data_IF_624608239099
#
_entry.id   IF_624608239099
#
_cell.length_a   1.000
_cell.length_b   1.000
_cell.length_c   1.000
_cell.angle_alpha   90.00
_cell.angle_beta   90.00
_cell.angle_gamma   90.00
#
_symmetry.space_group_name_H-M   'P 1'
#
loop_
_entity.id
_entity.type
_entity.pdbx_description
1 polymer ?
#
# COMPACT_ATOMS: atom_id res chain seq x y z
N UNK A 1 18.78 -28.13 -8.24
CA UNK A 1 19.50 -26.73 -8.58
C UNK A 1 20.08 -26.85 -9.72
N UNK A 2 20.01 -26.26 -10.89
CA UNK A 2 20.41 -26.50 -12.26
C UNK A 2 19.95 -27.51 -13.46
N UNK A 3 18.85 -28.00 -12.80
CA UNK A 3 18.75 -29.15 -13.40
C UNK A 3 17.57 -28.87 -14.05
N UNK A 4 18.12 -28.99 -15.69
CA UNK A 4 16.49 -29.14 -16.76
C UNK A 4 16.39 -30.32 -17.09
N UNK A 5 14.89 -30.28 -17.07
CA UNK A 5 14.63 -31.78 -17.88
C UNK A 5 13.70 -31.37 -18.57
N UNK A 6 13.48 -32.45 -19.82
CA UNK A 6 11.78 -32.50 -20.61
C UNK A 6 11.13 -33.82 -20.20
N UNK A 7 9.88 -33.68 -19.58
CA UNK A 7 9.15 -35.18 -19.48
C UNK A 7 8.23 -35.34 -20.75
N UNK A 8 8.08 -36.49 -21.57
CA UNK A 8 6.93 -37.04 -22.55
C UNK A 8 6.06 -37.95 -21.81
N UNK A 9 5.28 -37.78 -21.80
CA UNK A 9 4.12 -38.92 -21.14
C UNK A 9 3.18 -38.96 -22.61
N UNK A 10 2.83 -40.57 -22.34
CA UNK A 10 1.60 -40.93 -22.90
C UNK A 10 0.86 -41.11 -22.57
N UNK A 11 -0.40 -40.91 -22.15
CA UNK A 11 -1.98 -41.23 -21.20
C UNK A 11 -3.03 -41.87 -22.39
N UNK A 12 -3.74 -43.07 -22.01
CA UNK A 12 -4.73 -42.81 -22.50
C UNK A 12 -5.97 -41.94 -22.64
N UNK A 13 -5.96 -41.44 -21.35
CA UNK A 13 -6.72 -40.37 -21.49
C UNK A 13 -6.03 -39.21 -20.51
N UNK A 14 -6.30 -38.09 -21.21
CA UNK A 14 -5.48 -36.80 -20.21
C UNK A 14 -6.57 -35.77 -19.80
N UNK A 15 -6.28 -35.73 -18.51
CA UNK A 15 -7.16 -34.34 -17.81
C UNK A 15 -6.12 -33.41 -17.81
N UNK A 16 -6.80 -32.06 -17.82
CA UNK A 16 -5.72 -30.92 -17.71
C UNK A 16 -6.78 -30.07 -16.15
N UNK A 17 -5.92 -29.28 -15.54
CA UNK A 17 -6.23 -28.47 -14.42
C UNK A 17 -6.53 -27.29 -15.40
N UNK A 18 -7.81 -26.83 -15.44
CA UNK A 18 -8.16 -25.86 -16.12
C UNK A 18 -7.75 -25.95 -18.09
N UNK A 19 -8.66 -24.88 -18.64
CA UNK A 19 -8.96 -25.11 -19.83
C UNK A 19 -7.32 -24.39 -20.73
N UNK A 20 -6.67 -23.87 -20.20
CA UNK A 20 -5.31 -23.09 -20.52
C UNK A 20 -4.36 -24.49 -20.90
N UNK A 21 -4.91 -25.95 -20.39
CA UNK A 21 -3.91 -27.02 -20.49
C UNK A 21 -2.42 -26.86 -19.81
N UNK A 22 -2.24 -26.05 -19.00
CA UNK A 22 -0.85 -25.74 -18.27
C UNK A 22 -0.59 -26.21 -17.35
N UNK A 23 -1.34 -27.07 -16.64
CA UNK A 23 -1.59 -27.96 -15.65
C UNK A 23 -1.71 -29.45 -15.65
N UNK A 24 -1.08 -30.60 -16.12
CA UNK A 24 -1.66 -31.66 -16.02
C UNK A 24 -2.16 -32.59 -14.46
N UNK A 25 -3.72 -33.00 -14.75
CA UNK A 25 -4.20 -33.01 -13.48
C UNK A 25 -4.35 -34.78 -13.43
N UNK A 26 -3.73 -35.57 -14.59
CA UNK A 26 -3.81 -36.42 -14.21
C UNK A 26 -2.55 -37.25 -13.38
N UNK A 27 -3.12 -37.50 -12.06
CA UNK A 27 -2.78 -38.29 -10.99
C UNK A 27 -1.45 -39.14 -11.16
N UNK A 28 -1.78 -40.19 -12.03
CA UNK A 28 -1.03 -41.52 -12.43
C UNK A 28 0.00 -41.17 -13.01
N UNK A 29 0.23 -40.10 -14.24
CA UNK A 29 0.85 -39.22 -14.66
C UNK A 29 2.08 -39.18 -13.69
N UNK A 30 1.82 -38.90 -12.48
CA UNK A 30 2.51 -38.05 -11.83
C UNK A 30 3.69 -39.34 -10.97
N UNK A 31 2.65 -40.44 -10.20
CA UNK A 31 3.18 -41.28 -9.60
C UNK A 31 3.89 -42.03 -10.63
N UNK A 32 3.61 -42.63 -11.93
CA UNK A 32 4.94 -42.99 -12.98
C UNK A 32 5.97 -42.64 -13.31
N UNK A 33 6.04 -41.37 -13.30
CA UNK A 33 6.85 -40.35 -13.58
C UNK A 33 8.06 -40.44 -12.64
N UNK A 34 7.81 -40.41 -11.17
CA UNK A 34 8.46 -40.25 -9.78
C UNK A 34 9.29 -41.75 -9.50
N UNK A 35 8.52 -42.85 -9.98
CA UNK A 35 9.22 -44.06 -9.55
C UNK A 35 10.29 -44.15 -10.64
N UNK A 36 9.76 -44.06 -12.08
CA UNK A 36 10.56 -43.87 -13.05
C UNK A 36 12.05 -43.24 -13.31
N UNK A 37 11.65 -42.08 -12.76
CA UNK A 37 12.83 -41.07 -12.81
C UNK A 37 13.80 -41.44 -11.73
N UNK A 38 13.06 -41.89 -10.32
CA UNK A 38 13.73 -42.04 -9.38
C UNK A 38 14.86 -43.47 -9.38
N UNK A 39 13.76 -44.30 -9.87
CA UNK A 39 14.79 -45.40 -10.45
C UNK A 39 16.25 -45.25 -11.30
N UNK A 40 16.03 -44.53 -12.35
CA UNK A 40 16.61 -44.34 -13.57
C UNK A 40 17.53 -43.32 -13.08
N UNK A 41 17.52 -42.26 -12.30
CA UNK A 41 18.18 -41.30 -12.24
C UNK A 41 18.89 -41.71 -10.42
N UNK A 42 18.62 -42.77 -9.60
CA UNK A 42 19.85 -43.46 -8.62
C UNK A 42 20.85 -44.68 -9.88
N UNK A 43 20.36 -45.38 -10.37
CA UNK A 43 21.24 -46.24 -11.21
C UNK A 43 22.20 -44.99 -11.88
N UNK A 44 21.85 -44.47 -12.42
CA UNK A 44 22.61 -43.28 -13.19
C UNK A 44 24.01 -42.65 -12.16
N UNK A 45 23.80 -42.27 -11.05
CA UNK A 45 24.09 -41.75 -9.67
C UNK A 45 25.62 -42.70 -9.72
N UNK A 46 24.79 -44.09 -9.19
CA UNK A 46 26.00 -44.70 -8.54
C UNK A 46 26.82 -45.41 -10.08
N UNK A 47 25.99 -45.20 -11.14
CA UNK A 47 27.12 -45.61 -12.51
C UNK A 47 28.36 -44.55 -12.77
N UNK A 48 27.19 -43.46 -12.67
CA UNK A 48 28.57 -41.97 -13.14
C UNK A 48 28.97 -40.91 -11.83
N UNK A 49 30.02 -41.84 -11.13
CA UNK A 49 30.45 -41.07 -9.81
C UNK A 49 30.80 -39.75 -9.38
N UNK A 50 31.22 -39.29 -10.78
CA UNK A 50 31.66 -37.59 -11.13
C UNK A 50 30.83 -37.09 -11.18
N UNK A 51 29.74 -36.72 -11.85
CA UNK A 51 28.74 -36.28 -12.14
C UNK A 51 27.68 -36.32 -10.54
N UNK A 52 27.57 -37.58 -10.14
CA UNK A 52 27.05 -37.60 -8.85
C UNK A 52 27.72 -36.26 -7.67
N UNK A 53 28.95 -36.53 -7.80
CA UNK A 53 29.98 -35.70 -6.72
C UNK A 53 29.40 -33.78 -7.28
N UNK A 54 29.30 -33.76 -8.87
CA UNK A 54 28.88 -32.40 -9.20
C UNK A 54 27.74 -32.06 -8.81
N UNK A 55 26.73 -33.01 -9.09
CA UNK A 55 25.18 -32.46 -8.75
C UNK A 55 25.09 -32.02 -7.06
N UNK A 56 25.68 -33.15 -6.88
CA UNK A 56 25.76 -32.64 -5.19
C UNK A 56 26.52 -31.59 -4.45
N UNK A 57 27.60 -31.59 -5.09
CA UNK A 57 28.38 -30.21 -4.53
C UNK A 57 28.12 -29.10 -5.48
N UNK A 58 26.87 -28.56 -6.44
CA UNK A 58 25.87 -27.99 -6.69
C UNK A 58 24.71 -27.43 -5.61
N UNK A 59 24.30 -28.61 -4.96
CA UNK A 59 22.94 -28.56 -4.15
C UNK A 59 23.42 -28.19 -2.94
N UNK A 60 25.07 -28.11 -2.74
CA UNK A 60 25.76 -27.72 -1.29
C UNK A 60 25.90 -26.69 -1.66
N UNK A 61 26.45 -26.25 -2.58
CA UNK A 61 26.59 -24.74 -2.71
C UNK A 61 25.26 -24.22 -2.53
N UNK A 62 24.49 -24.12 -3.56
CA UNK A 62 23.05 -23.62 -3.12
C UNK A 62 22.67 -23.25 -1.59
N UNK A 63 22.56 -24.65 -0.96
CA UNK A 63 22.22 -24.73 0.14
C UNK A 63 22.96 -23.85 1.25
N UNK A 64 24.41 -23.65 0.86
CA UNK A 64 25.55 -22.94 1.81
C UNK A 64 24.91 -21.20 1.58
N UNK A 65 25.00 -20.92 0.22
CA UNK A 65 24.57 -19.45 -0.64
C UNK A 65 23.11 -19.38 0.41
N UNK A 66 22.04 -19.95 0.49
CA UNK A 66 20.61 -19.95 0.81
C UNK A 66 21.00 -19.14 2.45
N UNK A 67 21.76 -20.51 3.30
CA UNK A 67 22.04 -20.13 4.76
C UNK A 67 22.85 -19.19 4.92
N UNK A 68 23.67 -18.68 4.00
CA UNK A 68 24.46 -17.72 4.00
C UNK A 68 23.74 -15.85 3.96
N UNK A 69 22.93 -16.38 3.16
CA UNK A 69 21.91 -14.99 2.85
C UNK A 69 21.11 -15.12 3.49
N UNK A 70 20.48 -16.27 4.62
CA UNK A 70 20.09 -15.92 5.79
C UNK A 70 20.57 -15.51 6.87
N UNK A 71 22.07 -15.85 7.05
CA UNK A 71 22.89 -15.33 8.10
C UNK A 71 23.09 -14.24 7.81
N UNK A 72 23.04 -13.63 6.69
CA UNK A 72 23.42 -12.00 6.34
C UNK A 72 22.39 -11.24 6.52
N UNK A 73 21.04 -11.77 6.65
CA UNK A 73 19.83 -11.31 6.81
C UNK A 73 19.56 -11.21 8.17
N UNK A 74 19.88 -12.17 9.13
CA UNK A 74 20.12 -12.04 10.31
C UNK A 74 20.74 -11.43 11.00
N UNK A 75 21.91 -10.83 10.27
CA UNK A 75 22.98 -10.23 10.97
C UNK A 75 22.80 -9.21 10.80
N UNK A 76 22.18 -8.50 9.51
CA UNK A 76 21.61 -7.05 9.56
C UNK A 76 20.10 -6.77 10.07
N UNK A 77 19.39 -7.79 10.10
CA UNK A 77 18.24 -7.38 11.16
C UNK A 77 18.79 -7.72 13.00
N UNK A 78 20.13 -8.31 13.52
CA UNK A 78 20.19 -8.71 14.91
C UNK A 78 21.56 -7.43 15.15
N UNK A 79 21.80 -6.99 13.68
CA UNK A 79 23.22 -5.72 14.41
C UNK A 79 23.07 -4.39 14.06
N UNK A 80 21.84 -3.92 13.81
CA UNK A 80 21.41 -2.86 13.21
C UNK A 80 20.22 -2.36 12.77
N UNK A 81 19.62 -3.02 12.79
CA UNK A 81 17.96 -2.34 12.21
C UNK A 81 17.60 -1.84 13.52
N UNK A 82 17.90 -1.77 14.59
CA UNK A 82 17.13 -1.06 15.71
C UNK A 82 18.29 -0.42 16.81
N UNK A 83 19.55 -1.07 17.17
CA UNK A 83 20.30 -0.35 18.08
C UNK A 83 21.31 1.18 17.98
N UNK A 84 21.01 1.15 16.29
CA UNK A 84 22.02 2.03 15.80
C UNK A 84 21.81 2.73 14.24
N UNK A 85 20.53 2.39 13.98
CA UNK A 85 20.20 3.20 12.40
C UNK A 85 19.54 4.45 12.89
N UNK A 86 19.87 5.33 12.41
CA UNK A 86 19.75 6.78 12.61
C UNK A 86 18.21 6.34 11.51
N UNK A 87 17.38 7.19 12.13
CA UNK A 87 15.69 7.15 11.09
C UNK A 87 15.84 7.77 10.05
N UNK A 88 15.09 7.35 9.54
CA UNK A 88 14.94 7.50 7.91
C UNK A 88 14.53 9.08 7.18
N UNK A 89 15.75 10.13 6.49
CA UNK A 89 15.98 11.10 6.42
C UNK A 89 14.63 11.49 5.82
N UNK A 90 13.66 10.99 5.88
CA UNK A 90 12.26 11.38 5.41
C UNK A 90 11.45 11.46 6.39
N UNK A 91 11.54 10.80 7.50
CA UNK A 91 10.16 10.39 8.49
C UNK A 91 10.65 11.72 9.19
N UNK A 92 9.48 12.54 9.48
CA UNK A 92 9.24 13.47 10.84
C UNK A 92 8.67 13.16 11.61
N UNK A 93 9.21 12.70 12.50
CA UNK A 93 9.03 12.11 14.18
C UNK A 93 8.48 12.95 14.55
N UNK A 94 7.69 12.00 16.05
CA UNK A 94 6.96 12.66 17.09
C UNK A 94 8.08 12.82 18.41
N UNK A 95 7.45 13.41 19.09
CA UNK A 95 8.05 14.20 19.72
C UNK A 95 8.00 12.86 21.69
N UNK A 96 6.94 12.82 21.26
CA UNK A 96 6.84 11.72 22.58
C UNK A 96 6.90 9.97 22.17
N UNK A 97 7.52 9.54 23.14
CA UNK A 97 7.99 7.75 23.22
C UNK A 97 7.13 7.05 23.81
N UNK A 98 5.91 7.44 24.19
CA UNK A 98 4.49 6.64 24.42
C UNK A 98 4.19 5.85 22.97
N UNK A 99 4.25 4.76 22.36
CA UNK A 99 3.40 4.06 21.40
C UNK A 99 2.10 4.45 21.69
N UNK A 100 1.51 4.13 22.78
CA UNK A 100 -0.17 4.36 23.12
C UNK A 100 -0.59 5.79 22.41
N UNK A 101 0.46 6.96 22.85
CA UNK A 101 -0.17 8.11 22.14
C UNK A 101 0.39 8.62 20.72
N UNK A 102 1.12 8.06 20.34
CA UNK A 102 2.07 7.89 18.68
C UNK A 102 0.95 7.29 17.45
N UNK A 103 1.24 8.33 16.61
CA UNK A 103 0.47 7.88 15.13
C UNK A 103 1.04 8.07 13.88
N UNK A 104 1.42 6.95 13.23
CA UNK A 104 2.32 7.21 12.01
C UNK A 104 1.11 7.60 11.00
N UNK A 105 1.50 8.80 10.20
CA UNK A 105 0.78 8.51 8.67
C UNK A 105 1.84 8.56 7.63
N UNK A 106 1.42 7.56 7.26
CA UNK A 106 1.90 6.74 5.38
C UNK A 106 1.56 7.46 4.64
N UNK A 107 2.02 8.92 4.34
CA UNK A 107 1.62 9.62 3.20
C UNK A 107 2.19 9.65 1.86
N UNK A 108 1.17 9.64 0.68
CA UNK A 108 1.43 9.99 -0.59
C UNK A 108 2.45 10.97 -1.07
N UNK A 109 3.59 10.70 -1.80
CA UNK A 109 4.19 11.63 -2.24
C UNK A 109 4.72 12.79 -1.22
N UNK A 110 5.57 13.64 -1.60
CA UNK A 110 6.85 14.52 -1.21
C UNK A 110 5.89 15.88 -0.91
N UNK A 111 4.96 16.40 -1.83
CA UNK A 111 3.63 17.47 -1.79
C UNK A 111 2.80 16.76 -0.76
N UNK A 112 2.17 15.73 -0.43
CA UNK A 112 0.79 15.86 0.73
C UNK A 112 1.97 15.63 2.02
N UNK A 113 2.75 15.47 1.74
CA UNK A 113 3.99 14.84 2.81
C UNK A 113 4.43 16.00 3.66
N UNK A 114 4.73 16.93 2.71
CA UNK A 114 4.97 18.44 3.31
C UNK A 114 4.14 18.86 3.64
N UNK A 115 3.17 19.41 3.77
CA UNK A 115 1.71 19.76 3.95
C UNK A 115 1.00 19.35 5.22
N UNK A 116 1.14 17.59 5.38
CA UNK A 116 0.92 17.33 6.19
C UNK A 116 2.23 17.51 7.97
N UNK A 117 3.62 17.22 7.56
CA UNK A 117 4.42 17.99 7.92
C UNK A 117 4.60 19.50 8.81
N UNK A 118 3.94 20.15 8.41
CA UNK A 118 3.20 21.73 8.63
C UNK A 118 1.98 21.16 9.55
N UNK A 119 1.35 20.91 8.84
CA UNK A 119 -0.04 20.86 9.65
C UNK A 119 -0.45 19.68 10.96
N UNK A 120 0.41 18.77 11.23
CA UNK A 120 0.35 17.83 12.05
C UNK A 120 0.58 18.27 13.69
N UNK A 121 0.19 17.65 14.47
CA UNK A 121 0.40 17.73 15.93
C UNK A 121 2.27 16.79 16.22
N UNK A 122 2.90 17.89 16.42
CA UNK A 122 4.46 17.42 16.63
C UNK A 122 4.65 16.47 17.70
N UNK A 123 3.59 16.90 18.67
CA UNK A 123 3.91 15.91 20.06
C UNK A 123 3.82 14.42 19.76
N UNK A 124 2.18 13.58 19.13
CA UNK A 124 1.99 12.87 18.94
C UNK A 124 2.08 12.29 17.39
N UNK A 125 1.87 13.13 16.32
CA UNK A 125 2.11 12.45 14.77
C UNK A 125 3.61 12.49 14.40
N UNK A 126 3.76 11.51 13.47
CA UNK A 126 4.78 11.09 12.73
C UNK A 126 4.25 11.04 11.16
N UNK A 127 4.90 11.70 10.74
CA UNK A 127 5.22 11.54 8.57
C UNK A 127 5.70 10.61 8.04
N UNK A 128 5.52 9.66 7.55
CA UNK A 128 6.45 8.71 6.48
C UNK A 128 6.23 9.03 5.05
N UNK A 129 6.53 10.44 4.25
CA UNK A 129 5.93 10.28 2.92
C UNK A 129 6.70 8.85 2.28
N UNK A 130 5.46 8.82 1.60
CA UNK A 130 6.11 7.32 0.34
C UNK A 130 6.44 7.91 -1.15
N UNK A 131 7.83 7.73 -1.59
CA UNK A 131 7.83 8.23 -3.25
C UNK A 131 7.02 6.95 -4.06
N UNK A 132 5.91 7.08 -4.54
CA UNK A 132 5.25 6.10 -5.48
C UNK A 132 4.76 4.79 -5.10
N UNK A 133 4.73 4.19 -5.70
CA UNK A 133 4.15 2.79 -5.52
C UNK A 133 5.21 1.66 -4.57
N UNK A 134 5.22 1.64 -3.97
CA UNK A 134 6.31 0.63 -2.99
C UNK A 134 6.41 -0.76 -3.38
N UNK A 135 7.37 -1.64 -3.33
CA UNK A 135 7.70 -2.96 -3.54
C UNK A 135 6.35 -3.45 -3.60
N UNK A 136 5.47 -4.72 -4.66
CA UNK A 136 4.62 -5.74 -4.37
C UNK A 136 5.54 -6.86 -3.71
N UNK A 137 5.47 -7.05 -2.24
CA UNK A 137 5.76 -7.53 -1.00
C UNK A 137 5.09 -9.26 -1.73
N UNK A 138 4.03 -9.61 -2.18
CA UNK A 138 3.14 -10.66 -3.15
C UNK A 138 4.35 -11.69 -3.81
N UNK A 139 4.50 -10.46 -4.70
CA UNK A 139 5.73 -11.66 -5.71
C UNK A 139 7.29 -11.53 -5.61
N UNK A 140 7.86 -10.67 -4.67
CA UNK A 140 9.24 -10.34 -4.18
C UNK A 140 9.39 -11.51 -3.04
N UNK A 141 10.76 -11.47 -3.45
CA UNK A 141 11.66 -12.47 -2.41
C UNK A 141 11.99 -11.45 -1.26
N UNK A 142 12.54 -11.74 -0.11
CA UNK A 142 12.58 -11.20 0.93
C UNK A 142 13.80 -10.15 1.09
N UNK A 143 14.69 -10.84 0.11
CA UNK A 143 16.48 -10.20 -0.02
C UNK A 143 15.84 -8.82 -1.21
N UNK A 144 15.22 -8.94 -1.82
CA UNK A 144 14.31 -7.77 -2.86
C UNK A 144 13.74 -6.56 -1.66
N UNK A 145 12.86 -7.62 -1.30
CA UNK A 145 11.86 -6.71 0.04
C UNK A 145 12.68 -5.39 0.69
N UNK A 146 14.01 -6.19 1.43
CA UNK A 146 14.64 -5.95 2.57
C UNK A 146 15.39 -4.65 1.47
N UNK A 147 15.76 -4.66 0.42
CA UNK A 147 16.80 -3.86 -0.72
C UNK A 147 15.63 -2.75 -1.12
N UNK A 148 14.59 -2.38 -0.75
CA UNK A 148 13.64 -1.78 -1.25
C UNK A 148 13.94 -0.82 -0.19
N UNK A 149 13.89 1.02 -0.63
CA UNK A 149 14.43 2.12 0.33
C UNK A 149 12.83 2.15 1.02
N UNK A 150 11.51 2.08 0.39
CA UNK A 150 10.77 2.40 0.89
C UNK A 150 10.15 1.73 2.33
N UNK A 151 10.26 -0.01 1.70
CA UNK A 151 10.02 -1.04 3.02
C UNK A 151 10.83 -1.01 3.30
N UNK A 152 12.35 -0.51 3.36
CA UNK A 152 12.83 -0.53 4.81
C UNK A 152 12.84 0.69 6.00
N UNK A 153 12.23 1.99 4.62
CA UNK A 153 12.39 3.32 5.73
C UNK A 153 10.93 3.00 6.64
N UNK A 154 10.26 2.35 6.34
CA UNK A 154 9.06 1.97 6.85
C UNK A 154 9.29 0.87 8.13
N UNK A 155 9.80 0.01 7.86
CA UNK A 155 10.47 -1.15 8.96
C UNK A 155 11.47 -0.29 10.09
N UNK A 156 12.18 0.55 9.34
CA UNK A 156 12.90 1.07 10.84
C UNK A 156 12.35 2.52 11.59
N UNK A 157 10.96 2.79 10.20
CA UNK A 157 10.32 3.56 11.63
C UNK A 157 9.23 3.07 12.00
N UNK A 158 9.02 1.92 11.90
CA UNK A 158 7.99 1.02 13.09
C UNK A 158 8.67 0.82 14.42
N UNK A 159 9.58 1.05 13.86
CA UNK A 159 10.85 0.07 15.28
C UNK A 159 10.65 -1.55 15.97
N UNK A 160 9.88 -2.13 14.70
CA UNK A 160 9.88 -3.68 14.83
C UNK A 160 11.33 -4.05 13.54
N UNK A 161 11.33 -5.31 13.66
CA UNK A 161 12.09 -6.27 12.94
C UNK A 161 10.92 -6.82 11.97
N UNK A 162 11.55 -7.83 10.89
CA UNK A 162 10.71 -8.81 10.00
C UNK A 162 10.49 -9.95 10.00
N UNK A 163 9.61 -10.84 9.70
CA UNK A 163 9.19 -11.85 9.80
C UNK A 163 9.41 -12.90 10.96
N UNK A 164 10.67 -13.82 11.74
CA UNK A 164 10.53 -14.52 12.50
C UNK A 164 10.89 -13.72 13.61
N UNK A 165 11.68 -12.26 13.21
CA UNK A 165 12.50 -11.52 14.51
C UNK A 165 11.38 -10.62 14.76
N UNK A 166 10.13 -10.25 14.32
CA UNK A 166 9.03 -9.56 14.41
C UNK A 166 9.01 -9.89 16.10
N UNK A 167 8.98 -8.37 16.64
CA UNK A 167 8.30 -8.14 17.75
C UNK A 167 7.85 -6.78 18.25
N UNK A 168 6.32 -7.24 18.48
CA UNK A 168 4.95 -6.16 18.17
C UNK A 168 5.42 -4.91 19.76
N UNK A 169 6.05 -5.67 20.55
CA UNK A 169 6.27 -4.56 22.39
C UNK A 169 7.38 -3.74 21.73
N UNK A 170 7.72 -3.77 20.63
CA UNK A 170 8.70 -2.78 20.02
C UNK A 170 8.44 -1.51 19.36
N UNK A 171 6.86 -1.49 18.86
CA UNK A 171 6.14 -1.26 17.78
C UNK A 171 6.04 0.93 18.49
N UNK A 172 6.78 1.66 17.87
CA UNK A 172 6.98 2.85 18.19
C UNK A 172 5.26 3.55 17.99
N UNK A 173 4.59 3.10 17.21
CA UNK A 173 3.03 3.91 16.74
C UNK A 173 2.33 3.07 16.63
N UNK A 174 1.08 2.64 17.83
CA UNK A 174 -0.17 2.74 18.24
C UNK A 174 -1.53 2.52 17.39
N UNK A 175 -1.33 3.72 16.45
CA UNK A 175 -1.56 4.12 15.37
C UNK A 175 -0.76 4.37 14.07
N UNK A 176 -1.35 3.55 13.05
CA UNK A 176 -0.23 3.65 11.86
C UNK A 176 -1.47 3.99 10.39
N UNK A 177 -1.52 4.90 10.03
CA UNK A 177 -2.78 5.78 9.12
C UNK A 177 -2.59 5.63 7.83
N UNK A 178 -2.72 5.07 7.19
CA UNK A 178 -2.59 5.03 5.30
C UNK A 178 -3.29 6.17 5.04
N UNK A 179 -2.65 7.57 4.73
CA UNK A 179 -3.20 8.75 3.93
C UNK A 179 -2.91 8.59 2.51
N UNK A 180 -3.47 7.81 1.52
CA UNK A 180 -3.21 8.05 -0.17
C UNK A 180 -4.22 9.13 -0.58
N UNK A 181 -3.88 9.33 -2.12
CA UNK A 181 -5.14 10.34 -2.67
C UNK A 181 -6.21 9.65 -3.07
N UNK A 182 -7.20 10.18 -3.62
CA UNK A 182 -8.36 9.20 -3.64
C UNK A 182 -8.46 8.92 -5.56
N UNK A 183 -7.52 8.86 -6.11
CA UNK A 183 -7.65 8.37 -7.47
C UNK A 183 -7.21 6.81 -7.13
N UNK A 184 -6.78 6.49 -8.45
CA UNK A 184 -6.48 4.70 -9.14
C UNK A 184 -5.07 4.42 -8.26
N UNK A 185 -4.41 5.47 -8.50
CA UNK A 185 -2.80 5.31 -7.94
C UNK A 185 -2.60 5.06 -6.46
N UNK A 186 -3.54 5.96 -5.61
CA UNK A 186 -3.42 6.24 -4.06
C UNK A 186 -4.16 4.66 -3.74
N UNK A 187 -5.38 4.41 -4.37
CA UNK A 187 -5.84 2.99 -4.11
C UNK A 187 -4.97 1.85 -4.17
N UNK A 188 -4.00 2.00 -5.57
CA UNK A 188 -3.32 1.17 -5.48
C UNK A 188 -1.85 0.70 -4.38
N UNK A 189 -1.62 2.13 -3.83
CA UNK A 189 -0.50 2.08 -2.65
C UNK A 189 -0.87 1.86 -1.91
N UNK A 190 -2.57 2.17 -1.20
CA UNK A 190 -3.28 1.43 -0.51
C UNK A 190 -3.08 -0.40 -0.13
N UNK A 191 -3.49 -0.90 -1.56
CA UNK A 191 -3.52 -2.33 -1.69
C UNK A 191 -1.79 -2.82 -1.25
N UNK A 192 -0.91 -1.98 -1.64
CA UNK A 192 0.38 -2.82 -1.51
C UNK A 192 0.89 -2.56 -0.55
N UNK A 193 0.42 -1.21 0.63
CA UNK A 193 0.75 -1.20 2.17
C UNK A 193 -0.10 -2.00 2.71
N UNK A 194 -0.99 -2.58 2.63
CA UNK A 194 -2.00 -3.69 2.77
C UNK A 194 -1.71 -4.98 2.60
N UNK A 195 -1.03 -5.53 2.15
CA UNK A 195 -0.65 -6.90 1.24
C UNK A 195 1.03 -6.66 2.28
N UNK A 196 1.86 -5.71 1.97
CA UNK A 196 2.70 -5.63 3.10
C UNK A 196 2.80 -6.59 4.54
N UNK A 197 1.32 -5.42 5.25
CA UNK A 197 0.87 -5.42 6.71
C UNK A 197 0.93 -6.62 6.71
N UNK A 198 0.12 -7.55 6.25
CA UNK A 198 -0.49 -8.66 5.72
C UNK A 198 0.25 -9.47 5.54
N UNK A 199 1.35 -9.88 4.94
CA UNK A 199 2.51 -10.85 4.84
C UNK A 199 3.41 -10.38 6.15
N UNK A 200 3.78 -9.58 6.88
CA UNK A 200 4.99 -9.29 7.13
C UNK A 200 4.87 -8.77 8.72
N UNK A 201 3.42 -8.31 8.51
CA UNK A 201 3.05 -7.49 9.72
C UNK A 201 1.96 -7.91 10.78
N UNK A 202 1.29 -9.07 10.29
CA UNK A 202 0.24 -9.60 11.08
C UNK A 202 -0.52 -9.48 11.83
N UNK A 203 0.57 -9.32 12.90
CA UNK A 203 -0.03 -8.92 14.58
C UNK A 203 -0.14 -7.48 14.73
N UNK A 204 0.33 -6.89 13.47
CA UNK A 204 -0.07 -5.16 14.08
C UNK A 204 -1.53 -5.00 13.62
N UNK A 205 -2.08 -5.62 12.45
CA UNK A 205 -3.43 -5.54 12.31
C UNK A 205 -4.03 -5.84 13.13
N UNK A 206 -4.04 -7.58 13.89
CA UNK A 206 -4.36 -8.42 14.69
C UNK A 206 -4.67 -7.25 16.18
N UNK A 207 -3.59 -6.28 16.38
CA UNK A 207 -3.41 -5.38 16.95
C UNK A 207 -4.44 -4.53 17.13
N UNK A 208 -5.09 -3.88 15.91
CA UNK A 208 -6.00 -2.98 15.73
C UNK A 208 -5.09 -2.05 15.44
N UNK A 209 -4.45 -1.94 15.09
CA UNK A 209 -3.11 -0.56 14.93
C UNK A 209 -2.97 0.05 13.65
N UNK A 210 -3.97 -0.11 12.76
CA UNK A 210 -3.70 -0.50 11.18
C UNK A 210 -5.31 0.77 11.02
N UNK A 211 -4.53 1.72 10.46
CA UNK A 211 -6.19 2.93 9.91
C UNK A 211 -5.88 2.86 8.25
N UNK A 212 -7.32 3.32 7.61
CA UNK A 212 -7.04 4.04 6.32
C UNK A 212 -7.67 5.62 6.75
N UNK A 213 -7.28 6.44 6.50
CA UNK A 213 -7.60 7.86 6.40
C UNK A 213 -8.77 8.16 5.69
N UNK A 214 -9.95 8.39 5.72
CA UNK A 214 -10.97 9.31 4.57
C UNK A 214 -10.84 10.72 4.70
N UNK A 215 -10.13 11.78 3.98
CA UNK A 215 -9.81 12.75 3.77
C UNK A 215 -11.33 13.27 2.63
N UNK A 216 -12.08 14.08 3.08
CA UNK A 216 -13.47 15.00 2.45
C UNK A 216 -12.85 15.11 0.93
N UNK A 217 -14.10 14.94 -0.28
CA UNK A 217 -13.70 14.94 -1.51
C UNK A 217 -14.41 16.06 -1.96
N UNK A 218 -14.69 16.93 -1.13
CA UNK A 218 -15.03 18.37 -1.53
C UNK A 218 -14.95 19.55 -0.45
N UNK A 219 -14.58 20.58 -1.03
CA UNK A 219 -14.22 21.84 -0.35
C UNK A 219 -15.92 22.65 -0.73
N UNK A 220 -16.01 23.19 0.16
CA UNK A 220 -17.66 23.74 0.21
C UNK A 220 -17.48 25.35 0.43
N UNK A 221 -17.47 26.36 -0.28
CA UNK A 221 -17.47 28.02 0.01
C UNK A 221 -18.37 28.61 -0.30
N UNK A 222 -19.54 29.05 1.05
CA UNK A 222 -20.86 29.88 0.79
C UNK A 222 -20.42 30.60 1.63
N UNK A 223 -19.96 31.95 1.03
CA UNK A 223 -19.98 33.65 1.40
C UNK A 223 -18.71 33.15 2.44
N UNK A 224 -18.70 33.00 3.61
CA UNK A 224 -17.56 33.07 4.61
C UNK A 224 -17.48 31.84 5.31
N UNK A 225 -18.53 30.94 5.04
CA UNK A 225 -18.11 29.83 5.42
C UNK A 225 -18.05 28.39 4.48
N UNK A 226 -16.81 27.79 5.17
CA UNK A 226 -16.09 26.51 4.46
C UNK A 226 -17.05 25.00 5.02
N UNK A 227 -17.25 24.42 4.27
CA UNK A 227 -17.88 22.80 4.80
C UNK A 227 -17.02 21.68 3.92
N UNK A 228 -16.68 21.12 4.47
CA UNK A 228 -16.52 19.53 3.82
C UNK A 228 -17.44 19.01 3.58
N UNK A 229 -17.39 17.87 2.73
CA UNK A 229 -18.55 16.59 2.15
C UNK A 229 -17.52 15.63 1.98
N UNK A 230 -17.65 14.05 2.15
CA UNK A 230 -16.86 13.12 2.14
C UNK A 230 -17.95 12.42 0.67
N UNK A 231 -18.93 12.93 0.42
CA UNK A 231 -19.52 12.12 -0.28
C UNK A 231 -20.34 12.92 -1.12
N UNK A 232 -21.11 12.28 -2.65
CA UNK A 232 -22.00 13.36 -3.28
C UNK A 232 -22.92 14.01 -2.69
N UNK A 233 -23.97 12.71 -2.40
CA UNK A 233 -24.67 12.87 -1.40
C UNK A 233 -24.72 14.03 -0.44
N UNK A 234 -23.47 14.05 0.80
CA UNK A 234 -23.31 14.81 1.76
C UNK A 234 -23.08 16.85 1.07
N UNK A 235 -22.47 16.49 -0.62
CA UNK A 235 -22.19 17.34 -1.21
C UNK A 235 -23.06 18.47 -1.73
N UNK A 236 -24.34 17.00 -2.39
CA UNK A 236 -25.67 17.81 -2.52
C UNK A 236 -26.83 18.22 -1.53
N UNK A 237 -26.96 17.51 -0.04
CA UNK A 237 -27.10 18.15 0.98
C UNK A 237 -26.78 19.71 1.44
N UNK A 238 -25.44 19.76 1.29
CA UNK A 238 -24.95 21.15 1.88
C UNK A 238 -25.53 22.30 0.76
N UNK A 239 -24.94 22.08 -0.31
CA UNK A 239 -25.30 22.74 -1.75
C UNK A 239 -26.58 23.11 -1.38
N UNK A 240 -27.85 22.32 -1.52
CA UNK A 240 -29.18 23.02 -1.71
C UNK A 240 -29.74 22.47 -2.81
N UNK A 241 -31.12 22.42 -3.12
CA UNK A 241 -31.45 22.35 -4.56
C UNK A 241 -31.73 23.71 -5.23
N UNK A 242 -31.47 24.36 -4.90
CA UNK A 242 -30.87 26.20 -5.52
C UNK A 242 -30.16 26.67 -5.62
N UNK A 243 -28.56 26.23 -5.63
CA UNK A 243 -27.64 26.97 -5.43
C UNK A 243 -27.31 27.43 -6.87
N UNK A 244 -26.85 28.74 -7.29
CA UNK A 244 -25.77 28.98 -8.28
C UNK A 244 -24.56 28.37 -8.35
N UNK A 245 -24.00 27.04 -8.89
CA UNK A 245 -22.88 26.52 -8.32
C UNK A 245 -21.87 27.16 -9.21
N UNK A 246 -20.78 27.32 -8.98
CA UNK A 246 -19.26 27.23 -9.67
C UNK A 246 -18.29 26.22 -9.17
N UNK A 247 -18.24 24.91 -9.59
CA UNK A 247 -16.69 24.67 -9.85
C UNK A 247 -15.96 24.83 -10.25
N UNK A 248 -14.55 25.31 -9.33
CA UNK A 248 -13.44 25.81 -9.56
C UNK A 248 -12.11 24.58 -9.89
N UNK A 249 -11.47 24.41 -10.68
CA UNK A 249 -10.21 23.87 -10.67
C UNK A 249 -9.19 23.63 -9.71
N UNK A 250 -8.02 23.28 -9.38
CA UNK A 250 -7.76 23.14 -8.24
C UNK A 250 -6.48 24.49 -8.73
N UNK A 251 -6.47 25.00 -9.96
CA UNK A 251 -5.26 25.76 -10.48
C UNK A 251 -5.79 27.32 -10.41
N UNK A 252 -6.86 27.28 -9.47
CA UNK A 252 -7.74 29.03 -9.62
C UNK A 252 -7.47 29.28 -7.96
N UNK A 253 -6.40 28.66 -7.37
CA UNK A 253 -6.74 28.92 -5.91
C UNK A 253 -5.79 30.54 -5.73
N UNK A 254 -6.77 31.58 -6.04
CA UNK A 254 -6.19 33.35 -5.47
C UNK A 254 -6.02 33.30 -4.10
N UNK A 255 -4.86 32.93 -3.78
CA UNK A 255 -4.09 33.55 -2.28
C UNK A 255 -4.82 34.64 -2.31
N UNK A 256 -5.42 34.69 -1.20
CA UNK A 256 -6.20 35.42 0.04
C UNK A 256 -5.82 36.88 0.70
N UNK A 257 -5.07 37.20 0.55
CA UNK A 257 -3.90 38.12 0.30
C UNK A 257 -3.12 38.93 -0.84
N UNK A 258 -4.13 39.75 -1.59
CA UNK A 258 -3.58 40.56 -2.26
C UNK A 258 -4.95 41.20 -3.37
N UNK A 259 -4.92 42.23 -3.21
CA UNK A 259 -6.42 42.62 -4.31
C UNK A 259 -5.62 42.96 -5.68
N UNK A 260 -6.47 42.06 -6.54
CA UNK A 260 -5.96 42.48 -8.21
C UNK A 260 -5.96 43.99 -8.35
N UNK A 261 -5.11 44.29 -8.80
CA UNK A 261 -5.31 45.61 -9.52
C UNK A 261 -5.70 45.45 -10.91
N UNK A 262 -7.70 45.42 -11.54
CA UNK A 262 -7.48 45.49 -13.39
C UNK A 262 -7.48 47.12 -13.26
N UNK A 263 -6.43 47.22 -14.14
CA UNK A 263 -5.85 48.36 -15.09
C UNK A 263 -7.05 47.97 -16.02
N UNK A 264 -7.98 48.88 -16.34
CA UNK A 264 -8.99 49.36 -16.65
C UNK A 264 -10.45 49.39 -16.53
N UNK A 265 -10.97 51.10 -16.51
CA UNK A 265 -11.90 51.46 -15.87
C UNK A 265 -12.99 51.16 -16.67
N UNK A 266 -14.18 50.64 -15.75
CA UNK A 266 -15.57 51.06 -15.84
C UNK A 266 -16.55 51.72 -14.87
N UNK A 267 -17.32 52.24 -14.67
CA UNK A 267 -17.76 52.93 -14.00
C UNK A 267 -18.98 52.69 -12.88
N UNK A 268 -19.14 52.20 -11.49
CA UNK A 268 -19.55 52.04 -10.48
C UNK A 268 -21.52 52.15 -10.88
N UNK A 269 -21.59 50.64 -10.97
CA UNK A 269 -22.80 50.47 -10.99
C UNK A 269 -23.32 49.70 -9.14
N UNK A 270 -24.06 50.67 -8.37
CA UNK A 270 -24.17 50.15 -6.99
C UNK A 270 -25.40 49.43 -7.10
N UNK A 271 -25.08 48.19 -7.17
CA UNK A 271 -26.47 47.28 -7.16
C UNK A 271 -26.25 46.04 -6.08
N UNK A 272 -25.98 46.39 -4.61
CA UNK A 272 -25.65 44.76 -3.71
C UNK A 272 -26.85 43.94 -3.94
N UNK A 273 -26.84 42.88 -5.10
CA UNK A 273 -27.36 41.57 -5.06
C UNK A 273 -26.14 40.76 -3.70
N UNK A 274 -26.24 40.54 -2.99
CA UNK A 274 -25.44 39.10 -2.11
C UNK A 274 -25.77 38.06 -2.81
N UNK A 275 -24.32 37.84 -4.28
CA UNK A 275 -24.15 36.84 -4.63
C UNK A 275 -24.58 35.62 -3.77
N UNK A 276 -25.49 34.61 -3.74
CA UNK A 276 -25.15 33.33 -2.85
C UNK A 276 -24.48 32.75 -3.84
N UNK A 277 -23.41 32.73 -4.37
CA UNK A 277 -22.59 31.62 -5.33
C UNK A 277 -21.97 30.74 -4.41
N UNK A 278 -22.59 29.65 -4.77
CA UNK A 278 -21.65 28.40 -3.74
C UNK A 278 -20.43 28.03 -4.61
N UNK A 279 -19.04 28.08 -3.87
CA UNK A 279 -18.32 27.51 -4.75
C UNK A 279 -17.37 25.91 -4.02
N UNK A 280 -17.60 25.14 -5.19
CA UNK A 280 -17.55 24.02 -4.78
C UNK A 280 -16.07 23.86 -5.76
N UNK A 281 -14.84 22.85 -4.82
CA UNK A 281 -13.53 22.32 -5.38
C UNK A 281 -13.32 21.37 -4.76
N UNK A 282 -13.00 20.62 -6.07
CA UNK A 282 -13.16 18.58 -6.08
C UNK A 282 -11.41 18.56 -5.58
N UNK A 283 -11.21 17.74 -4.50
CA UNK A 283 -10.30 17.38 -4.24
C UNK A 283 -9.53 15.79 -4.60
N UNK A 284 -8.48 15.92 -5.38
CA UNK A 284 -7.77 14.65 -6.31
C UNK A 284 -6.78 14.14 -5.51
N UNK A 285 -6.49 14.81 -4.42
CA UNK A 285 -5.29 14.63 -3.40
C UNK A 285 -5.04 15.06 -2.94
N UNK A 286 -4.72 14.64 -1.38
CA UNK A 286 -3.76 15.07 -0.49
C UNK A 286 -3.04 16.18 -0.59
N UNK A 287 -2.51 16.03 -1.80
CA UNK A 287 -1.50 17.39 -1.80
C UNK A 287 -2.01 18.77 -2.83
N UNK A 288 -3.35 18.63 -2.70
CA UNK A 288 -3.72 20.16 -3.62
C UNK A 288 -4.58 20.64 -1.75
N UNK A 289 -4.74 19.93 -0.77
CA UNK A 289 -4.90 20.62 0.60
C UNK A 289 -3.71 21.44 1.26
N UNK A 290 -4.04 22.63 1.77
CA UNK A 290 -2.89 23.47 2.63
C UNK A 290 -2.47 22.87 3.98
N UNK A 291 -1.85 22.98 4.75
CA UNK A 291 -1.82 22.52 6.10
C UNK A 291 -2.68 22.60 6.87
N UNK A 292 -3.39 23.50 6.75
CA UNK A 292 -4.84 23.93 8.00
C UNK A 292 -6.16 23.20 7.34
N UNK A 293 -6.17 22.89 6.21
CA UNK A 293 -7.65 22.00 5.53
C UNK A 293 -7.07 20.49 5.85
N UNK A 294 -5.76 20.04 5.56
CA UNK A 294 -5.36 18.62 6.24
C UNK A 294 -5.09 18.14 7.17
N UNK A 295 -5.26 19.51 8.49
CA UNK A 295 -5.05 19.02 10.18
C UNK A 295 -6.79 19.11 10.11
N UNK A 296 -7.56 19.84 10.15
CA UNK A 296 -8.87 20.19 10.44
C UNK A 296 -9.59 19.08 9.95
N UNK A 297 -9.21 18.55 8.69
CA UNK A 297 -10.53 17.56 8.07
C UNK A 297 -9.58 15.68 7.94
N UNK A 298 -8.41 15.62 8.44
CA UNK A 298 -7.46 14.57 8.16
C UNK A 298 -6.68 14.11 9.48
N UNK A 299 -5.98 14.93 9.90
CA UNK A 299 -5.41 14.91 10.80
C UNK A 299 -5.64 15.02 12.30
N UNK A 300 -6.68 16.14 12.67
CA UNK A 300 -7.29 16.64 14.17
C UNK A 300 -8.04 15.07 14.25
N UNK A 301 -7.06 14.59 16.01
CA UNK A 301 -8.04 13.75 16.32
C UNK A 301 -9.85 13.63 16.38
N UNK A 302 -10.09 15.19 16.39
CA UNK A 302 -11.90 15.45 17.05
C UNK A 302 -12.47 15.14 15.62
N UNK A 303 -11.59 15.55 14.47
CA UNK A 303 -12.81 15.54 13.32
C UNK A 303 -12.78 14.74 12.35
N UNK A 304 -11.58 14.05 12.10
CA UNK A 304 -10.70 12.80 11.24
C UNK A 304 -11.80 12.23 11.48
N UNK A 305 -12.14 11.30 9.84
CA UNK A 305 -12.53 10.18 9.54
C UNK A 305 -11.54 8.54 9.46
N UNK A 306 -11.33 7.88 10.49
CA UNK A 306 -10.85 7.13 9.86
C UNK A 306 -11.09 5.31 10.22
N UNK A 307 -11.09 4.39 9.15
CA UNK A 307 -11.50 3.03 9.08
C UNK A 307 -10.33 2.09 9.34
N UNK A 308 -10.76 1.27 10.48
CA UNK A 308 -9.99 0.60 10.27
C UNK A 308 -10.08 -0.40 10.14
N UNK A 309 -8.58 -0.98 10.02
CA UNK A 309 -8.20 -2.63 9.42
C UNK A 309 -8.55 -3.51 10.20
N UNK A 310 -9.12 -4.66 10.07
CA UNK A 310 -9.50 -5.44 10.38
C UNK A 310 -9.49 -6.76 9.44
N UNK A 311 -8.97 -8.04 10.15
CA UNK A 311 -9.81 -9.39 9.45
C UNK A 311 -10.70 -10.49 9.60
N UNK A 312 -11.83 -10.31 9.16
CA UNK A 312 -12.97 -11.33 9.63
C UNK A 312 -12.68 -12.30 9.41
N UNK A 313 -12.13 -13.03 8.05
CA UNK A 313 -11.43 -14.64 7.18
C UNK A 313 -10.52 -14.25 6.98
N UNK A 314 -9.57 -15.22 7.74
CA UNK A 314 -7.97 -15.50 7.44
C UNK A 314 -7.64 -15.62 6.12
N UNK A 315 -8.81 -16.63 5.60
CA UNK A 315 -8.50 -17.51 4.37
C UNK A 315 -9.20 -17.13 3.30
N UNK A 316 -10.14 -16.85 3.48
CA UNK A 316 -10.67 -15.23 2.14
C UNK A 316 -9.33 -14.09 1.94
N UNK A 317 -9.25 -13.44 2.88
CA UNK A 317 -8.34 -12.39 3.05
C UNK A 317 -6.47 -12.86 1.86
N UNK A 318 -6.20 -14.33 2.60
CA UNK A 318 -5.15 -14.70 2.17
C UNK A 318 -5.61 -15.05 0.38
N UNK A 319 -6.63 -15.72 0.05
CA UNK A 319 -7.00 -15.91 -1.52
C UNK A 319 -7.33 -14.85 -2.11
N UNK A 320 -7.64 -14.01 -1.53
CA UNK A 320 -8.48 -12.40 -2.15
C UNK A 320 -6.62 -11.81 -2.45
N UNK A 321 -5.68 -11.54 -1.41
CA UNK A 321 -4.37 -10.97 -1.77
C UNK A 321 -3.77 -11.72 -3.01
N UNK A 322 -3.65 -13.29 -2.89
CA UNK A 322 -3.10 -13.92 -3.64
C UNK A 322 -3.67 -13.70 -5.55
N UNK A 323 -4.79 -13.45 -5.56
CA UNK A 323 -5.69 -13.37 -7.05
C UNK A 323 -5.02 -11.68 -6.72
N UNK A 324 -5.18 -11.12 -6.27
CA UNK A 324 -5.20 -9.50 -6.39
C UNK A 324 -3.89 -9.42 -6.79
N UNK A 325 -2.85 -9.44 -5.68
CA UNK A 325 -1.86 -9.61 -6.21
C UNK A 325 -0.16 -10.04 -6.50
N UNK A 326 -0.68 -11.34 -6.38
CA UNK A 326 0.20 -12.63 -7.18
C UNK A 326 0.31 -12.40 -8.39
N UNK A 327 1.19 -13.41 -9.14
CA UNK A 327 1.72 -13.58 -10.09
C UNK A 327 0.60 -14.06 -10.96
N UNK A 328 -0.11 -14.65 -11.28
CA UNK A 328 -1.05 -15.35 -12.07
C UNK A 328 -2.27 -13.89 -12.54
N UNK A 329 -2.28 -14.28 -13.74
CA UNK A 329 -2.96 -13.13 -14.86
C UNK A 329 -4.47 -13.45 -14.23
N UNK A 330 -4.65 -14.80 -14.93
CA UNK A 330 -6.45 -15.49 -15.35
C UNK A 330 -7.28 -15.03 -13.86
N UNK A 331 -6.92 -15.31 -12.26
CA UNK A 331 -7.49 -15.20 -11.28
C UNK A 331 -7.92 -13.64 -11.06
N UNK A 332 -7.20 -13.55 -11.50
CA UNK A 332 -6.93 -11.44 -11.09
C UNK A 332 -8.14 -11.45 -12.45
N UNK A 333 -7.78 -11.21 -13.86
CA UNK A 333 -9.15 -10.99 -14.80
C UNK A 333 -10.56 -11.84 -14.43
N UNK A 334 -10.75 -12.68 -13.72
CA UNK A 334 -11.94 -13.39 -13.69
C UNK A 334 -12.69 -12.64 -12.43
N UNK A 335 -11.61 -12.30 -11.57
CA UNK A 335 -12.14 -11.39 -10.43
C UNK A 335 -12.69 -10.20 -10.74
N UNK A 336 -12.20 -9.50 -11.46
CA UNK A 336 -12.23 -8.02 -11.83
C UNK A 336 -13.30 -8.40 -12.72
N UNK A 337 -13.51 -8.94 -13.61
CA UNK A 337 -14.67 -9.32 -14.50
C UNK A 337 -16.06 -9.56 -13.65
N UNK A 338 -15.97 -10.10 -12.54
CA UNK A 338 -16.81 -10.45 -11.57
C UNK A 338 -17.68 -9.39 -10.74
N UNK A 339 -16.46 -8.43 -10.20
CA UNK A 339 -16.60 -7.52 -9.31
C UNK A 339 -16.96 -5.82 -10.16
N UNK A 340 -16.65 -5.99 -11.67
CA UNK A 340 -16.82 -4.71 -12.96
C UNK A 340 -18.05 -3.90 -11.61
N UNK A 341 -19.29 -4.39 -11.53
CA UNK A 341 -20.06 -3.94 -11.29
C UNK A 341 -20.15 -2.92 -9.91
N UNK A 342 -19.31 -3.57 -9.14
CA UNK A 342 -19.21 -2.88 -7.34
C UNK A 342 -18.03 -2.42 -7.73
N UNK A 343 -17.33 -1.07 -8.84
CA UNK A 343 -16.39 -0.71 -9.10
C UNK A 343 -17.15 0.78 -9.12
N UNK A 344 -16.55 1.43 -8.03
CA UNK A 344 -16.35 3.12 -8.63
C UNK A 344 -15.36 3.54 -9.38
N UNK A 345 -15.81 3.78 -10.60
CA UNK A 345 -14.86 4.12 -11.48
C UNK A 345 -15.47 5.89 -11.87
N UNK A 346 -13.90 6.46 -11.55
CA UNK A 346 -14.20 8.06 -11.75
C UNK A 346 -14.05 8.71 -13.37
N UNK A 347 -14.98 8.71 -13.98
CA UNK A 347 -14.37 9.21 -15.43
C UNK A 347 -15.08 10.29 -15.28
#
# INVERSE_FOLDING_TARGET
EGLTCAISVKLREIQFEGQTKAKLGSMEAQGAVATIFAEAFNNFLEENPDEARSVINKSILALKARKAAKAAKDSILRKGALEGMTLPGKLADCQTKDASESELFLVEGDSAGGSAKQGRDRRTQAILPLRGKILNVERARIDKMLASKEVKSLVIALGTSIGDTFDLSKIRYHKIIIATDADVDGSHIRTLLLTLFYRHFRQVIDAGYIYIAQPPLYKIKKGKEISYAYTDDEKLKIIGKSADVSEIEPAEVLDDAGGAMDSEGSELIEGKQKSNKVHVQRFKGLGEMNPEELWETTMDPQNRVLKRVDIEDAEEANEIFDILMGSEVPPRKSFIQSNAKLAEIDI
#
